data_IF_863577939216
#
_entry.id   IF_863577939216
#
_cell.length_a   1.000
_cell.length_b   1.000
_cell.length_c   1.000
_cell.angle_alpha   90.00
_cell.angle_beta   90.00
_cell.angle_gamma   90.00
#
_symmetry.space_group_name_H-M   'P 1'
#
loop_
_entity.id
_entity.type
_entity.pdbx_description
1 polymer ?
#
# COMPACT_ATOMS: atom_id res chain seq x y z
N UNK A 1 68.62 14.64 -61.87
CA UNK A 1 69.39 14.60 -60.38
C UNK A 1 68.89 15.47 -59.76
N UNK A 2 68.79 14.59 -58.18
CA UNK A 2 68.37 14.94 -56.52
C UNK A 2 66.80 14.64 -56.61
N UNK A 3 66.18 13.31 -56.40
CA UNK A 3 65.40 13.02 -55.39
C UNK A 3 65.06 13.25 -53.84
N UNK A 4 64.44 14.18 -53.68
CA UNK A 4 63.87 14.53 -52.26
C UNK A 4 63.15 13.56 -51.78
N UNK A 5 63.39 12.48 -50.57
CA UNK A 5 62.53 11.82 -49.83
C UNK A 5 62.07 12.41 -49.18
N UNK A 6 60.49 12.73 -48.59
CA UNK A 6 59.72 12.88 -48.17
C UNK A 6 59.24 11.87 -47.25
N UNK A 7 59.45 11.64 -45.72
CA UNK A 7 58.86 11.08 -44.63
C UNK A 7 58.03 11.29 -44.11
N UNK A 8 57.12 10.76 -44.40
CA UNK A 8 55.91 10.45 -43.94
C UNK A 8 55.79 9.98 -42.86
N UNK A 9 55.61 11.28 -41.18
CA UNK A 9 55.05 11.16 -40.16
C UNK A 9 53.97 10.52 -39.90
N UNK A 10 53.52 8.98 -39.59
CA UNK A 10 52.36 8.66 -39.37
C UNK A 10 52.14 8.99 -37.86
N UNK A 11 50.99 10.06 -37.29
CA UNK A 11 50.69 10.32 -35.95
C UNK A 11 49.58 9.38 -35.52
N UNK A 12 50.33 8.72 -34.72
CA UNK A 12 48.97 7.33 -34.04
C UNK A 12 48.02 7.71 -33.17
N UNK A 13 46.98 8.26 -33.70
CA UNK A 13 45.78 8.54 -32.52
C UNK A 13 45.24 7.70 -31.54
N UNK A 14 45.56 7.78 -30.28
CA UNK A 14 45.16 6.78 -29.52
C UNK A 14 44.02 7.25 -29.05
N UNK A 15 42.87 6.73 -29.18
CA UNK A 15 41.73 7.25 -28.31
C UNK A 15 41.22 5.71 -27.65
N UNK A 16 41.79 6.70 -26.19
CA UNK A 16 41.36 5.69 -25.15
C UNK A 16 39.42 5.91 -24.68
N UNK A 17 39.03 5.47 -25.13
CA UNK A 17 37.93 4.92 -25.03
C UNK A 17 37.31 4.73 -23.72
N UNK A 18 37.45 5.74 -22.72
CA UNK A 18 37.03 5.43 -21.20
C UNK A 18 35.51 4.59 -20.84
N UNK A 19 35.21 3.29 -21.11
CA UNK A 19 33.75 3.03 -20.51
C UNK A 19 34.09 3.28 -19.33
N UNK A 20 32.83 4.62 -19.24
CA UNK A 20 32.72 4.87 -18.22
C UNK A 20 31.38 3.36 -17.70
N UNK A 21 31.80 2.42 -17.04
CA UNK A 21 30.85 1.69 -16.39
C UNK A 21 30.18 2.62 -14.59
N UNK A 22 28.83 3.20 -15.33
CA UNK A 22 28.48 3.83 -14.51
C UNK A 22 27.65 2.23 -13.12
N UNK A 23 28.47 2.15 -12.43
CA UNK A 23 27.88 1.77 -11.36
C UNK A 23 26.65 2.29 -10.36
N UNK A 24 25.41 2.05 -11.25
CA UNK A 24 24.30 2.34 -10.25
C UNK A 24 24.55 1.14 -8.89
N UNK A 25 24.63 2.20 -7.88
CA UNK A 25 24.42 1.64 -6.79
C UNK A 25 22.82 1.73 -6.46
N UNK A 26 22.66 0.03 -6.88
CA UNK A 26 20.85 0.16 -6.20
C UNK A 26 21.10 0.35 -4.76
N UNK A 27 20.45 1.12 -4.48
CA UNK A 27 20.32 1.36 -2.78
C UNK A 27 19.41 0.26 -2.65
N UNK A 28 20.39 -0.71 -1.41
CA UNK A 28 19.61 -1.63 -0.57
C UNK A 28 18.22 -0.70 -0.07
N UNK A 29 17.52 -1.06 -0.91
CA UNK A 29 15.94 -0.70 0.31
C UNK A 29 16.20 -1.88 1.14
N UNK A 30 15.59 -2.10 2.57
CA UNK A 30 15.65 -3.04 3.22
C UNK A 30 14.58 -3.89 2.84
N UNK A 31 14.48 -5.01 1.96
CA UNK A 31 12.97 -5.80 1.82
C UNK A 31 12.29 -6.14 2.45
N UNK A 32 10.85 -6.60 2.31
CA UNK A 32 9.68 -6.66 3.67
C UNK A 32 9.84 -8.84 3.81
N UNK A 33 9.57 -8.86 4.87
CA UNK A 33 9.93 -10.12 5.64
C UNK A 33 8.97 -11.09 5.69
N UNK A 34 8.76 -11.58 4.57
CA UNK A 34 7.55 -13.12 4.91
C UNK A 34 7.32 -13.74 6.37
N UNK A 35 8.12 -13.51 7.33
CA UNK A 35 8.16 -13.93 8.40
C UNK A 35 7.51 -13.18 9.49
N UNK A 36 7.73 -11.99 9.50
CA UNK A 36 7.09 -10.82 9.52
C UNK A 36 6.09 -10.63 9.34
N UNK A 37 5.84 -10.91 8.32
CA UNK A 37 4.43 -11.03 7.58
C UNK A 37 3.50 -11.83 8.14
N UNK A 38 4.30 -12.97 8.29
CA UNK A 38 2.74 -13.90 8.75
C UNK A 38 2.87 -13.91 10.66
N UNK A 39 3.81 -13.29 10.89
CA UNK A 39 3.04 -13.15 12.46
C UNK A 39 2.07 -12.00 12.79
N UNK A 40 2.25 -10.88 12.13
CA UNK A 40 1.58 -10.17 11.57
C UNK A 40 0.16 -10.38 11.39
N UNK A 41 -0.18 -11.39 10.12
CA UNK A 41 -1.21 -11.91 9.97
C UNK A 41 -2.03 -12.61 11.13
N UNK A 42 -0.86 -13.95 11.76
CA UNK A 42 -1.38 -14.65 12.99
C UNK A 42 -2.30 -13.97 13.99
N UNK A 43 -1.13 -12.42 14.12
CA UNK A 43 -1.98 -11.69 15.17
C UNK A 43 -3.36 -10.64 15.12
N UNK A 44 -3.27 -10.53 13.83
CA UNK A 44 -4.51 -9.52 13.56
C UNK A 44 -5.99 -10.61 13.56
N UNK A 45 -5.37 -11.93 12.83
CA UNK A 45 -6.79 -12.56 12.39
C UNK A 45 -6.84 -13.07 13.66
N UNK A 46 -6.23 -12.96 14.65
CA UNK A 46 -6.63 -13.81 16.11
C UNK A 46 -6.91 -15.67 16.42
N UNK A 47 -7.50 -15.84 17.30
CA UNK A 47 -7.87 -17.08 17.80
C UNK A 47 -9.68 -17.66 17.23
N UNK A 48 -9.45 -17.68 16.35
CA UNK A 48 -11.07 -17.57 15.85
C UNK A 48 -12.33 -16.77 16.41
N UNK A 49 -12.12 -15.65 17.03
CA UNK A 49 -12.43 -14.23 17.32
C UNK A 49 -13.07 -13.31 16.21
N UNK A 50 -14.12 -13.17 15.83
CA UNK A 50 -13.93 -12.13 14.16
C UNK A 50 -13.84 -11.02 15.37
N UNK A 51 -12.93 -9.56 14.24
CA UNK A 51 -12.87 -8.44 14.37
C UNK A 51 -13.54 -7.45 14.21
N UNK A 52 -15.23 -7.84 14.12
CA UNK A 52 -16.47 -7.16 13.58
C UNK A 52 -16.91 -6.06 14.72
N UNK A 53 -17.86 -5.51 14.04
CA UNK A 53 -18.43 -4.48 15.06
C UNK A 53 -18.92 -4.56 16.03
N UNK A 54 -19.59 -6.21 15.97
CA UNK A 54 -20.44 -6.56 17.06
C UNK A 54 -19.34 -7.30 17.88
N UNK A 55 -18.21 -7.42 18.06
CA UNK A 55 -17.39 -8.02 18.68
C UNK A 55 -15.91 -6.66 18.82
N UNK A 56 -16.87 -5.61 19.90
CA UNK A 56 -16.24 -4.84 20.10
C UNK A 56 -14.42 -5.15 21.31
N UNK A 57 -14.72 -5.99 22.05
CA UNK A 57 -13.37 -6.67 22.62
C UNK A 57 -12.42 -7.18 21.83
N UNK A 58 -12.89 -7.94 20.67
CA UNK A 58 -11.75 -8.40 19.76
C UNK A 58 -11.30 -7.01 18.76
N UNK A 59 -12.15 -6.11 18.69
CA UNK A 59 -11.63 -4.97 18.10
C UNK A 59 -10.70 -4.12 18.57
N UNK A 60 -10.89 -3.95 20.60
CA UNK A 60 -10.15 -3.24 20.78
C UNK A 60 -8.76 -4.24 21.46
N UNK A 61 -8.63 -5.79 21.69
CA UNK A 61 -7.40 -6.49 21.29
C UNK A 61 -6.32 -5.83 19.98
N UNK A 62 -7.24 -5.96 18.98
CA UNK A 62 -6.51 -6.00 17.51
C UNK A 62 -5.74 -4.43 17.69
N UNK A 63 -6.57 -3.40 17.42
CA UNK A 63 -6.13 -2.14 17.57
C UNK A 63 -5.07 -1.93 18.85
N UNK A 64 -5.28 -2.57 20.64
CA UNK A 64 -3.81 -2.59 21.17
C UNK A 64 -2.89 -3.33 21.12
N UNK A 65 -3.31 -4.29 20.17
CA UNK A 65 -1.66 -4.97 19.49
C UNK A 65 -1.06 -4.74 18.43
N UNK A 66 -1.79 -3.64 17.41
CA UNK A 66 -1.20 -2.95 15.91
C UNK A 66 -0.44 -1.66 17.44
N UNK A 67 -1.38 -1.16 18.26
CA UNK A 67 -0.60 -0.09 18.53
C UNK A 67 1.08 -0.46 19.13
N UNK A 68 0.84 -1.30 19.88
CA UNK A 68 2.16 -2.15 21.09
C UNK A 68 3.41 -2.72 19.48
N UNK A 69 2.17 -2.94 18.88
CA UNK A 69 3.73 -3.28 17.74
C UNK A 69 4.14 -1.60 16.91
N UNK A 70 3.67 -1.09 16.51
CA UNK A 70 4.21 0.28 16.05
C UNK A 70 5.09 0.66 17.01
N UNK A 71 4.58 0.99 18.06
CA UNK A 71 5.33 1.30 19.57
C UNK A 71 6.98 0.53 19.19
N UNK A 72 6.82 -0.55 19.41
CA UNK A 72 7.93 -1.29 19.20
C UNK A 72 9.15 -1.23 18.21
N UNK A 73 8.41 -0.45 17.23
CA UNK A 73 8.62 -0.19 15.62
C UNK A 73 9.77 1.62 15.79
N UNK A 74 9.30 2.35 17.14
CA UNK A 74 9.33 3.32 17.71
C UNK A 74 8.47 4.74 16.47
N UNK A 75 7.49 4.08 16.53
CA UNK A 75 6.47 4.52 15.73
C UNK A 75 5.32 5.30 16.60
N UNK A 76 5.15 6.17 17.39
CA UNK A 76 4.53 6.50 18.66
C UNK A 76 3.23 6.80 17.91
N UNK A 77 2.17 6.15 18.78
CA UNK A 77 0.59 6.06 17.67
C UNK A 77 -0.20 6.78 19.54
N UNK A 78 -1.47 7.35 19.10
CA UNK A 78 -2.89 7.57 19.53
C UNK A 78 -4.10 6.96 19.49
N UNK A 79 -4.90 6.73 20.29
CA UNK A 79 -6.16 6.74 19.81
C UNK A 79 -7.43 7.72 18.94
N UNK A 80 -7.78 7.24 17.94
CA UNK A 80 -9.13 8.72 17.33
C UNK A 80 -10.33 7.91 18.05
N UNK A 81 -10.87 8.12 18.78
CA UNK A 81 -11.75 7.55 19.37
C UNK A 81 -13.13 8.58 18.41
N UNK A 82 -14.01 7.75 18.16
CA UNK A 82 -15.27 8.11 17.79
C UNK A 82 -16.47 7.19 18.09
N UNK A 83 -17.55 8.00 17.81
CA UNK A 83 -19.24 7.28 18.10
C UNK A 83 -19.77 7.04 17.11
N UNK A 84 -20.30 5.35 16.56
CA UNK A 84 -20.87 4.91 15.76
C UNK A 84 -22.00 4.51 16.71
N UNK A 85 -23.31 4.44 16.22
CA UNK A 85 -24.19 3.46 16.70
C UNK A 85 -24.60 3.27 18.13
N UNK A 86 -23.78 3.79 18.98
CA UNK A 86 -24.16 4.54 20.30
C UNK A 86 -22.99 3.69 20.89
N UNK A 87 -21.90 3.38 20.13
CA UNK A 87 -20.80 2.29 20.66
C UNK A 87 -19.37 3.46 20.40
N UNK A 88 -18.49 3.11 21.19
CA UNK A 88 -17.19 3.77 21.11
C UNK A 88 -16.31 2.83 20.21
N UNK A 89 -16.25 3.18 18.98
CA UNK A 89 -15.03 2.83 18.19
C UNK A 89 -13.69 3.70 17.88
N UNK A 90 -12.59 3.13 17.77
CA UNK A 90 -11.46 3.84 17.65
C UNK A 90 -10.38 3.22 16.42
N UNK A 91 -10.13 4.38 15.31
CA UNK A 91 -8.63 4.17 14.43
C UNK A 91 -7.04 4.29 15.98
N UNK A 92 -6.35 3.75 15.31
CA UNK A 92 -4.89 3.46 16.01
C UNK A 92 -4.08 4.68 14.70
N UNK A 93 -3.65 5.95 15.02
CA UNK A 93 -3.30 6.93 14.25
C UNK A 93 -1.34 6.86 14.86
N UNK A 94 -0.70 6.56 13.95
CA UNK A 94 0.85 6.55 14.40
C UNK A 94 1.52 7.74 12.95
N UNK A 95 2.33 8.19 13.92
CA UNK A 95 3.67 9.08 13.28
C UNK A 95 4.61 8.82 13.32
N UNK A 96 5.55 8.51 12.04
CA UNK A 96 6.92 9.10 11.80
C UNK A 96 7.24 10.07 11.40
N UNK A 97 7.46 11.00 12.61
CA UNK A 97 8.14 12.36 11.99
C UNK A 97 9.17 12.36 11.67
N UNK A 98 9.65 13.09 10.56
CA UNK A 98 11.42 13.23 10.29
C UNK A 98 11.58 14.42 10.01
N UNK A 99 10.66 15.60 10.41
CA UNK A 99 10.86 17.14 10.83
C UNK A 99 10.58 17.41 8.78
N UNK A 100 9.60 16.81 8.49
CA UNK A 100 9.03 17.55 6.99
C UNK A 100 8.29 18.45 7.20
N UNK A 101 8.01 19.11 6.35
CA UNK A 101 6.45 19.87 6.06
C UNK A 101 5.50 19.46 5.72
N UNK A 102 5.75 18.25 4.74
CA UNK A 102 4.78 17.52 4.87
C UNK A 102 4.88 15.94 4.68
N UNK A 103 3.43 15.52 4.29
CA UNK A 103 3.02 14.25 4.75
C UNK A 103 2.72 13.35 4.10
N UNK A 104 2.76 12.02 4.13
CA UNK A 104 2.19 10.58 3.35
C UNK A 104 1.11 9.80 4.54
N UNK A 105 0.30 9.31 4.10
CA UNK A 105 -0.27 8.66 5.26
C UNK A 105 -0.56 6.68 4.37
N UNK A 106 -0.29 5.99 4.76
CA UNK A 106 -0.33 5.03 4.37
C UNK A 106 -1.34 3.83 5.19
N UNK A 107 -2.31 3.70 5.42
CA UNK A 107 -3.66 2.62 5.83
C UNK A 107 -4.35 1.71 5.10
N UNK A 108 -4.82 1.08 6.48
CA UNK A 108 -5.54 -0.30 6.31
C UNK A 108 -6.95 -0.16 6.98
N UNK A 109 -7.95 -0.69 6.83
CA UNK A 109 -9.00 -1.19 8.03
C UNK A 109 -8.66 -2.48 8.83
N UNK A 110 -8.84 -2.65 10.11
CA UNK A 110 -8.61 -3.65 10.31
C UNK A 110 -9.68 -4.62 11.27
N UNK A 111 -11.10 -4.21 11.08
CA UNK A 111 -12.52 -4.84 10.78
C UNK A 111 -12.03 -5.71 10.18
N UNK A 112 -13.21 -6.54 9.92
CA UNK A 112 -13.49 -7.86 9.03
C UNK A 112 -15.56 -7.97 9.08
N UNK A 113 -15.50 -8.01 7.72
CA UNK A 113 -16.91 -8.80 7.53
C UNK A 113 -17.38 -9.55 8.32
N UNK A 114 -18.73 -10.44 9.03
CA UNK A 114 -19.19 -11.03 9.42
C UNK A 114 -18.55 -11.95 10.69
N UNK A 115 -18.65 -13.49 10.47
CA UNK A 115 -18.15 -13.87 11.84
C UNK A 115 -16.43 -14.91 10.91
N UNK A 116 -15.75 -14.03 10.37
CA UNK A 116 -14.35 -15.16 9.48
C UNK A 116 -13.02 -14.84 9.41
N UNK A 117 -12.61 -14.94 9.25
CA UNK A 117 -10.76 -14.89 9.70
C UNK A 117 -10.58 -13.21 9.18
N UNK A 118 -11.15 -13.51 7.90
CA UNK A 118 -10.72 -12.32 6.96
C UNK A 118 -9.29 -11.56 6.66
N UNK A 119 -8.56 -12.80 6.17
CA UNK A 119 -7.07 -12.86 6.02
C UNK A 119 -6.20 -12.23 5.15
N UNK A 120 -7.42 -11.66 4.13
CA UNK A 120 -6.56 -11.06 2.75
C UNK A 120 -7.81 -9.87 3.10
N UNK A 121 -8.90 -9.44 3.65
CA UNK A 121 -9.76 -9.03 3.68
C UNK A 121 -9.93 -8.26 5.31
N UNK A 122 -9.22 -7.57 6.20
CA UNK A 122 -7.97 -6.57 5.26
C UNK A 122 -6.61 -6.83 6.26
N UNK A 123 -6.48 -8.85 6.72
CA UNK A 123 -5.42 -8.50 7.59
C UNK A 123 -3.85 -8.62 7.00
N UNK A 124 -4.65 -8.75 5.54
CA UNK A 124 -3.27 -8.79 4.17
C UNK A 124 -2.86 -6.99 4.62
N UNK A 125 -3.51 -6.18 4.07
CA UNK A 125 -3.30 -4.62 4.64
C UNK A 125 -2.65 -4.29 5.79
N UNK A 126 -3.65 -4.56 6.86
CA UNK A 126 -2.71 -4.15 8.14
C UNK A 126 -1.56 -4.80 8.43
N UNK A 127 -1.04 -6.04 8.10
CA UNK A 127 0.47 -6.38 8.03
C UNK A 127 1.18 -5.54 6.97
N UNK A 128 0.67 -5.47 5.44
CA UNK A 128 1.30 -4.56 5.07
C UNK A 128 1.56 -2.78 5.60
N UNK A 129 0.89 -2.64 5.91
CA UNK A 129 1.12 -1.05 6.85
C UNK A 129 2.18 -1.08 7.96
N UNK A 130 2.09 -2.27 8.43
CA UNK A 130 3.40 -2.51 9.88
C UNK A 130 4.55 -2.76 9.24
N UNK A 131 4.85 -3.79 8.13
CA UNK A 131 5.91 -4.17 7.69
C UNK A 131 6.60 -2.91 7.24
N UNK A 132 6.13 -2.13 6.70
CA UNK A 132 6.29 -0.65 5.49
C UNK A 132 6.70 0.16 6.94
N UNK A 133 5.98 0.27 7.47
CA UNK A 133 6.27 0.78 9.08
C UNK A 133 7.29 0.76 9.66
N UNK A 134 8.08 -0.69 9.30
CA UNK A 134 9.29 -1.07 10.42
C UNK A 134 10.62 -0.89 9.15
N UNK A 135 9.98 -0.76 7.48
CA UNK A 135 11.23 -0.73 6.64
C UNK A 135 11.22 0.98 7.26
N UNK A 136 10.69 1.56 7.28
CA UNK A 136 10.81 3.59 7.07
C UNK A 136 11.14 3.66 7.85
N UNK A 137 10.86 3.45 9.25
CA UNK A 137 11.39 3.70 10.52
C UNK A 137 13.00 3.37 10.54
N UNK A 138 13.65 2.12 10.04
CA UNK A 138 14.84 1.82 9.88
C UNK A 138 15.70 2.89 9.30
N UNK A 139 14.72 3.19 7.85
CA UNK A 139 15.47 4.43 6.88
C UNK A 139 14.41 5.96 7.01
N UNK A 140 14.70 6.00 8.07
CA UNK A 140 13.93 7.59 7.86
C UNK A 140 14.48 8.95 7.71
N UNK A 141 15.92 8.13 8.06
CA UNK A 141 16.91 9.90 7.59
C UNK A 141 16.46 9.71 5.27
N UNK A 142 16.18 8.93 4.60
CA UNK A 142 15.82 9.22 3.25
C UNK A 142 14.69 9.78 3.29
N UNK A 143 13.82 9.39 4.23
CA UNK A 143 12.29 10.02 3.99
C UNK A 143 12.16 11.62 3.34
N UNK A 144 11.34 11.89 2.13
CA UNK A 144 11.28 12.96 1.90
C UNK A 144 9.99 13.86 2.67
N UNK A 145 8.75 12.94 3.17
CA UNK A 145 7.92 13.74 4.03
C UNK A 145 7.90 12.64 5.09
N UNK A 146 7.14 13.12 6.38
CA UNK A 146 6.99 12.51 7.28
C UNK A 146 5.64 11.49 7.22
N UNK A 147 5.26 10.37 7.27
CA UNK A 147 4.39 9.26 7.19
C UNK A 147 3.57 8.39 8.58
N UNK A 148 2.51 8.93 8.24
CA UNK A 148 0.97 8.26 9.26
C UNK A 148 0.50 7.08 8.48
N UNK A 149 0.79 6.31 9.49
CA UNK A 149 0.03 5.14 9.40
C UNK A 149 -1.09 5.02 10.56
N UNK A 150 -2.06 4.59 10.01
CA UNK A 150 -3.53 4.65 9.98
C UNK A 150 -4.21 3.55 10.35
N UNK A 151 -4.90 3.04 10.85
CA UNK A 151 -5.24 2.08 10.66
C UNK A 151 -6.86 1.83 11.30
N UNK A 152 -7.79 1.73 10.39
CA UNK A 152 -9.30 2.44 10.43
C UNK A 152 -10.05 1.10 11.50
N UNK A 153 -11.49 1.61 11.85
CA UNK A 153 -12.58 0.50 12.24
C UNK A 153 -13.51 0.41 10.93
N UNK A 154 -14.41 -0.08 11.28
CA UNK A 154 -15.56 0.29 10.87
C UNK A 154 -15.31 0.56 9.08
N UNK A 155 -15.09 -0.12 8.61
CA UNK A 155 -15.30 -0.05 6.94
C UNK A 155 -15.72 -0.81 6.47
N UNK A 156 -16.58 -2.28 7.13
CA UNK A 156 -16.95 -2.97 6.60
C UNK A 156 -18.67 -2.73 6.68
N UNK A 157 -19.66 -3.30 6.00
CA UNK A 157 -20.74 -3.09 6.32
C UNK A 157 -21.09 -3.79 7.88
N UNK A 158 -22.54 -2.58 8.20
CA UNK A 158 -23.08 -1.69 7.74
C UNK A 158 -22.72 -0.40 7.57
N UNK A 159 -21.75 -0.02 7.97
CA UNK A 159 -21.11 0.87 7.88
C UNK A 159 -20.26 1.65 6.90
N UNK A 160 -19.69 0.68 5.49
CA UNK A 160 -19.38 1.32 4.84
C UNK A 160 -20.29 2.17 3.87
N UNK A 161 -19.41 3.28 3.19
CA UNK A 161 -19.67 4.11 2.59
C UNK A 161 -20.72 5.35 3.41
N UNK A 162 -20.71 5.56 4.72
CA UNK A 162 -20.92 6.32 5.81
C UNK A 162 -19.90 7.20 6.59
N UNK A 163 -20.62 8.38 7.20
CA UNK A 163 -19.66 8.85 7.73
C UNK A 163 -18.99 8.54 9.03
N UNK A 164 -20.02 7.35 9.56
CA UNK A 164 -19.14 6.35 10.75
C UNK A 164 -17.94 5.33 10.17
N UNK A 165 -17.59 5.73 9.17
CA UNK A 165 -16.60 4.69 8.49
C UNK A 165 -15.19 5.63 9.45
N UNK A 166 -14.15 4.68 9.88
CA UNK A 166 -12.93 5.34 10.56
C UNK A 166 -12.32 6.25 9.80
N UNK A 167 -12.36 5.85 8.58
CA UNK A 167 -11.69 6.30 7.28
C UNK A 167 -11.82 8.08 6.99
N UNK A 168 -13.57 7.90 7.20
CA UNK A 168 -14.19 9.57 7.07
C UNK A 168 -13.57 9.78 8.36
N UNK A 169 -13.70 9.40 9.17
CA UNK A 169 -13.72 10.45 10.48
C UNK A 169 -12.27 11.10 10.67
N UNK A 170 -11.14 9.82 9.93
CA UNK A 170 -9.68 10.53 10.14
C UNK A 170 -9.70 11.29 8.71
N UNK A 171 -10.01 11.43 7.79
CA UNK A 171 -10.10 12.26 6.53
C UNK A 171 -10.49 13.84 7.10
N UNK A 172 -11.47 13.77 7.81
CA UNK A 172 -12.14 14.80 8.34
C UNK A 172 -11.64 15.48 8.95
N UNK A 173 -10.82 14.78 10.10
CA UNK A 173 -10.17 15.17 10.82
C UNK A 173 -8.75 15.98 10.19
N UNK A 174 -7.96 15.56 9.33
CA UNK A 174 -7.14 16.09 8.60
C UNK A 174 -7.31 16.97 7.44
N UNK A 175 -8.90 17.40 7.45
CA UNK A 175 -8.84 18.23 5.98
C UNK A 175 -8.61 19.31 6.28
N UNK A 176 -8.22 20.37 7.09
CA UNK A 176 -7.50 21.50 7.19
C UNK A 176 -5.94 21.60 7.05
N UNK A 177 -5.91 20.51 6.93
CA UNK A 177 -4.08 20.67 6.42
C UNK A 177 -3.23 19.66 5.00
N UNK A 178 -5.11 19.62 4.53
CA UNK A 178 -4.76 18.82 3.15
C UNK A 178 -3.93 19.51 2.11
N UNK A 179 -3.73 20.39 2.42
CA UNK A 179 -2.48 20.69 1.05
C UNK A 179 -1.04 20.25 1.65
N UNK A 180 -0.48 19.93 2.72
CA UNK A 180 0.39 19.18 3.79
C UNK A 180 0.34 18.13 3.19
N UNK A 181 -0.70 17.18 2.99
CA UNK A 181 -1.08 15.67 2.48
C UNK A 181 -0.56 15.41 1.03
N UNK A 182 0.57 15.18 0.40
CA UNK A 182 0.94 14.44 -0.43
C UNK A 182 0.47 13.15 -1.30
N UNK A 183 -0.40 12.22 -0.30
CA UNK A 183 -0.79 11.13 -1.08
C UNK A 183 -1.39 10.22 0.43
N UNK A 184 -2.44 9.62 -0.26
CA UNK A 184 -2.54 8.52 0.98
C UNK A 184 -2.65 7.41 -0.04
N UNK A 185 -2.11 6.04 0.25
CA UNK A 185 -1.96 5.06 0.20
C UNK A 185 -2.71 3.94 0.63
N UNK A 186 -3.82 3.22 0.33
CA UNK A 186 -4.70 2.10 1.22
C UNK A 186 -3.95 1.26 0.94
N UNK A 187 -4.18 0.24 1.66
CA UNK A 187 -3.72 -1.10 1.15
C UNK A 187 -5.06 -1.98 1.30
N UNK A 188 -5.54 -2.62 0.63
CA UNK A 188 -7.03 -3.30 -0.05
C UNK A 188 -6.52 -4.37 -0.38
N UNK A 189 -6.70 -5.80 0.75
CA UNK A 189 -6.21 -6.65 0.09
C UNK A 189 -5.11 -6.94 -0.54
N UNK A 190 -4.63 -7.39 -0.18
CA UNK A 190 -2.77 -7.60 -0.94
C UNK A 190 -2.42 -8.68 -1.02
N UNK A 191 -3.08 -9.64 -0.45
CA UNK A 191 -2.04 -11.21 -0.59
C UNK A 191 -3.01 -12.54 -1.29
N UNK A 192 -3.86 -12.33 -2.24
CA UNK A 192 -4.19 -13.32 -3.06
C UNK A 192 -4.22 -13.21 -4.17
N UNK A 193 -2.94 -14.00 -4.78
CA UNK A 193 -2.80 -14.07 -6.10
C UNK A 193 -2.99 -15.40 -6.51
N UNK A 194 -2.62 -15.74 -8.17
CA UNK A 194 -3.04 -17.01 -8.74
C UNK A 194 -2.98 -16.51 -10.07
N UNK A 195 -2.10 -17.56 -10.76
CA UNK A 195 -1.41 -17.43 -12.13
C UNK A 195 -2.74 -18.54 -13.23
N UNK A 196 -3.57 -18.68 -12.33
CA UNK A 196 -5.08 -19.11 -13.46
C UNK A 196 -5.48 -17.85 -13.57
N UNK A 197 -7.04 -18.19 -14.80
CA UNK A 197 -7.54 -17.51 -15.56
C UNK A 197 -8.51 -17.08 -15.00
N UNK A 198 -8.46 -16.29 -13.46
CA UNK A 198 -9.56 -16.12 -12.32
C UNK A 198 -9.98 -14.71 -12.22
N UNK A 199 -9.29 -13.81 -12.90
CA UNK A 199 -9.48 -13.00 -13.11
C UNK A 199 -10.81 -12.43 -13.72
N UNK A 200 -11.64 -11.33 -12.85
CA UNK A 200 -13.14 -10.63 -13.58
C UNK A 200 -12.59 -9.21 -13.38
N UNK A 201 -13.69 -8.67 -14.25
CA UNK A 201 -13.70 -7.39 -13.96
C UNK A 201 -14.75 -6.59 -14.47
N UNK A 202 -15.23 -5.41 -13.69
CA UNK A 202 -16.43 -4.59 -14.66
C UNK A 202 -16.82 -4.78 -16.19
N UNK A 203 -17.98 -4.58 -16.57
CA UNK A 203 -18.30 -5.11 -18.30
C UNK A 203 -17.07 -3.73 -19.03
N UNK A 204 -16.59 -4.15 -20.25
CA UNK A 204 -15.57 -3.27 -21.19
C UNK A 204 -13.81 -3.31 -20.43
N UNK A 205 -13.72 -3.62 -19.25
CA UNK A 205 -11.98 -3.89 -19.03
C UNK A 205 -11.16 -5.04 -18.98
N UNK A 206 -12.42 -6.23 -19.40
CA UNK A 206 -11.60 -7.60 -20.19
C UNK A 206 -11.09 -7.47 -21.29
N UNK A 207 -10.79 -6.92 -21.76
CA UNK A 207 -10.02 -6.48 -23.23
C UNK A 207 -9.07 -6.01 -22.64
N UNK A 208 -8.77 -4.87 -22.07
CA UNK A 208 -7.29 -4.14 -21.65
C UNK A 208 -6.82 -5.13 -20.65
N UNK A 209 -6.97 -5.53 -19.73
CA UNK A 209 -6.38 -5.81 -18.83
C UNK A 209 -6.25 -7.45 -18.27
N UNK A 210 -4.88 -7.94 -17.83
CA UNK A 210 -4.35 -9.24 -17.64
C UNK A 210 -6.19 -10.41 -17.04
N UNK A 211 -6.09 -11.53 -17.46
CA UNK A 211 -6.94 -12.62 -16.97
C UNK A 211 -6.34 -13.62 -16.17
N UNK A 212 -5.00 -13.11 -15.61
CA UNK A 212 -4.30 -13.84 -14.70
C UNK A 212 -4.40 -13.05 -13.27
N UNK A 213 -4.50 -13.77 -12.01
CA UNK A 213 -4.43 -12.70 -11.10
C UNK A 213 -3.01 -13.10 -10.35
N UNK A 214 -1.67 -12.82 -10.94
CA UNK A 214 -0.68 -12.47 -10.60
C UNK A 214 -0.15 -11.08 -10.48
N UNK A 215 -1.06 -10.12 -10.59
CA UNK A 215 -0.65 -8.76 -10.70
C UNK A 215 -1.45 -8.04 -9.69
N UNK A 216 -0.46 -6.77 -8.77
CA UNK A 216 -1.36 -5.72 -7.65
C UNK A 216 -2.19 -4.61 -9.08
N UNK A 217 -2.60 -3.89 -8.23
CA UNK A 217 -3.74 -2.98 -9.31
C UNK A 217 -3.62 -1.95 -8.39
N UNK A 218 -3.53 -0.44 -8.98
CA UNK A 218 -3.45 0.62 -8.19
C UNK A 218 -5.45 1.45 -8.42
N UNK A 219 -5.82 1.79 -8.09
CA UNK A 219 -7.12 2.44 -8.59
C UNK A 219 -7.45 3.86 -7.59
N UNK A 220 -7.32 4.98 -8.68
CA UNK A 220 -7.66 6.19 -8.74
C UNK A 220 -8.63 6.71 -8.87
N UNK A 221 -9.08 7.94 -8.78
CA UNK A 221 -9.54 8.92 -9.73
C UNK A 221 -8.70 10.27 -10.14
N UNK A 222 -9.39 10.37 -11.32
CA UNK A 222 -8.35 11.34 -11.98
C UNK A 222 -7.07 12.59 -11.29
N UNK A 223 -8.00 13.09 -10.18
CA UNK A 223 -6.79 13.79 -9.39
C UNK A 223 -5.76 12.97 -8.44
N UNK A 224 -5.69 12.05 -8.39
CA UNK A 224 -5.02 11.21 -7.65
C UNK A 224 -4.45 9.87 -8.56
N UNK A 225 -4.08 10.19 -9.93
CA UNK A 225 -3.75 9.55 -10.89
C UNK A 225 -2.16 9.27 -10.90
N UNK A 226 -1.67 10.39 -10.09
CA UNK A 226 0.13 10.25 -10.19
C UNK A 226 0.12 9.35 -9.37
N UNK A 227 -0.17 9.50 -8.17
CA UNK A 227 -0.10 8.27 -6.79
C UNK A 227 0.66 6.52 -7.40
N UNK A 228 -0.94 6.38 -8.14
CA UNK A 228 -0.63 5.36 -8.66
C UNK A 228 0.15 4.89 -9.75
N UNK A 229 0.23 5.59 -10.58
CA UNK A 229 1.74 5.40 -11.32
C UNK A 229 2.98 5.93 -11.02
N UNK A 230 2.79 6.63 -9.64
CA UNK A 230 4.37 6.75 -9.42
C UNK A 230 4.69 5.32 -8.39
N UNK A 231 3.70 4.41 -8.10
CA UNK A 231 4.02 3.54 -7.16
C UNK A 231 4.20 2.34 -8.31
N UNK A 232 3.06 2.11 -9.38
CA UNK A 232 3.51 1.43 -10.41
C UNK A 232 4.85 1.26 -11.39
N UNK A 233 5.45 2.99 -11.34
CA UNK A 233 6.59 3.17 -11.76
C UNK A 233 7.88 2.50 -10.70
N UNK A 234 7.51 2.71 -9.65
CA UNK A 234 8.77 1.54 -8.09
C UNK A 234 8.75 0.25 -8.34
N UNK A 235 7.06 -0.50 -8.53
CA UNK A 235 7.09 -1.91 -8.83
C UNK A 235 7.88 -2.01 -10.37
N UNK A 236 7.90 -1.67 -11.32
CA UNK A 236 8.06 -2.01 -12.43
C UNK A 236 10.05 -1.65 -12.30
N UNK A 237 10.40 -1.25 -11.52
CA UNK A 237 12.06 -1.02 -11.17
C UNK A 237 12.48 -2.18 -10.27
N UNK A 238 11.28 -2.87 -9.73
CA UNK A 238 11.63 -4.03 -9.00
C UNK A 238 11.64 -5.13 -9.59
N UNK A 239 10.54 -4.68 -10.77
CA UNK A 239 10.44 -5.91 -11.88
C UNK A 239 10.43 -7.42 -10.98
N UNK A 240 9.50 -7.25 -9.93
CA UNK A 240 9.21 -8.59 -9.00
C UNK A 240 7.89 -9.34 -9.47
N UNK A 241 6.83 -7.52 -9.27
CA UNK A 241 5.14 -8.06 -9.69
C UNK A 241 4.76 -7.05 -10.55
N UNK A 242 3.64 -7.21 -11.66
CA UNK A 242 3.10 -6.43 -12.56
C UNK A 242 2.48 -5.61 -11.65
N UNK A 243 2.30 -4.50 -11.63
CA UNK A 243 1.20 -3.42 -11.72
C UNK A 243 0.16 -2.70 -12.76
N UNK A 244 -0.67 -3.05 -12.60
CA UNK A 244 -2.00 -2.47 -13.02
C UNK A 244 -2.09 -1.38 -12.76
N UNK A 245 -2.44 -0.21 -13.60
CA UNK A 245 -3.68 1.01 -13.54
C UNK A 245 -4.48 0.81 -13.42
N UNK A 246 -5.86 1.47 -12.74
CA UNK A 246 -7.44 2.10 -13.12
C UNK A 246 -7.62 3.25 -12.79
N UNK A 247 -7.65 4.21 -13.56
CA UNK A 247 -7.96 5.66 -13.32
C UNK A 247 -9.91 5.93 -13.00
N UNK A 248 -10.27 5.21 -12.22
CA UNK A 248 -11.81 5.63 -12.45
C UNK A 248 -12.76 7.12 -12.49
N UNK A 249 -13.14 7.17 -13.59
CA UNK A 249 -13.78 8.85 -13.41
C UNK A 249 -14.67 8.73 -11.99
N UNK A 250 -14.83 10.25 -11.55
CA UNK A 250 -15.87 10.46 -10.59
C UNK A 250 -17.38 9.83 -10.76
N UNK A 251 -17.96 9.51 -11.82
CA UNK A 251 -19.20 9.11 -11.73
C UNK A 251 -19.05 7.54 -11.68
N UNK A 252 -18.03 6.71 -11.85
CA UNK A 252 -18.28 5.43 -11.68
C UNK A 252 -17.71 4.76 -10.49
N UNK A 253 -19.23 4.14 -9.73
CA UNK A 253 -19.51 4.48 -8.56
C UNK A 253 -18.74 2.41 -7.89
N UNK A 254 -17.86 1.78 -9.29
CA UNK A 254 -17.84 0.42 -9.27
C UNK A 254 -16.62 0.53 -8.48
N UNK A 255 -15.89 1.56 -8.11
CA UNK A 255 -14.45 1.43 -7.75
C UNK A 255 -14.31 2.43 -6.81
N UNK A 256 -15.48 2.58 -5.91
CA UNK A 256 -15.07 3.70 -4.51
C UNK A 256 -15.75 2.16 -3.57
N UNK A 257 -15.06 1.04 -3.19
CA UNK A 257 -15.12 0.40 -2.36
C UNK A 257 -14.28 0.19 -1.42
N UNK A 258 -13.33 1.25 -0.53
CA UNK A 258 -13.00 1.40 0.92
C UNK A 258 -12.34 2.33 0.98
N UNK A 259 -11.57 2.37 2.00
CA UNK A 259 -11.16 4.02 3.21
C UNK A 259 -10.67 5.07 2.18
N UNK A 260 -10.17 4.84 0.87
CA UNK A 260 -9.62 5.52 -0.25
C UNK A 260 -10.88 6.74 -0.06
N UNK A 261 -11.77 6.39 -0.76
CA UNK A 261 -13.14 6.74 -1.14
C UNK A 261 -13.11 8.16 0.09
N UNK A 262 -13.37 8.10 1.42
CA UNK A 262 -13.49 8.93 2.23
C UNK A 262 -12.38 10.18 1.99
N UNK A 263 -11.28 9.91 1.30
CA UNK A 263 -10.42 11.12 1.19
C UNK A 263 -10.69 11.66 0.03
N UNK A 264 -11.24 11.10 -0.73
CA UNK A 264 -11.60 12.02 -2.26
C UNK A 264 -12.39 12.96 -1.73
N UNK A 265 -13.54 12.85 -1.08
CA UNK A 265 -14.79 13.40 -0.52
C UNK A 265 -14.16 14.70 -0.05
N UNK A 266 -12.98 14.72 1.10
CA UNK A 266 -12.23 15.98 1.39
C UNK A 266 -11.36 16.61 0.41
N UNK A 267 -11.02 16.34 -0.76
CA UNK A 267 -10.43 16.60 -1.85
C UNK A 267 -8.79 15.79 -1.82
N UNK A 268 -8.34 15.19 -0.74
CA UNK A 268 -7.16 14.54 -0.25
C UNK A 268 -6.69 13.48 -1.19
N UNK A 269 -5.95 13.63 -2.32
CA UNK A 269 -4.94 12.97 -2.92
C UNK A 269 -5.12 11.64 -2.60
N UNK A 270 -5.56 10.06 -2.85
CA UNK A 270 -5.49 8.75 -2.27
C UNK A 270 -5.43 8.03 -3.68
N UNK A 271 -4.75 6.99 -3.44
CA UNK A 271 -5.19 5.82 -3.73
C UNK A 271 -5.13 4.21 -3.03
N UNK A 272 -6.20 3.23 -3.77
CA UNK A 272 -6.02 2.38 -3.31
C UNK A 272 -5.21 1.30 -3.86
N UNK A 273 -4.23 0.52 -3.44
CA UNK A 273 -3.04 -0.42 -3.95
C UNK A 273 -4.02 -2.01 -3.33
N UNK A 274 -4.23 -2.92 -4.59
CA UNK A 274 -5.78 -3.97 -4.46
C UNK A 274 -4.72 -5.51 -4.99
N UNK A 275 -5.14 -6.14 -4.44
CA UNK A 275 -5.49 -7.47 -5.27
C UNK A 275 -6.39 -7.70 -6.53
N UNK A 276 -7.55 -7.00 -6.36
CA UNK A 276 -8.80 -6.85 -6.93
C UNK A 276 -9.97 -7.52 -6.43
N UNK A 277 -9.60 -7.82 -5.17
CA UNK A 277 -10.54 -8.11 -3.81
C UNK A 277 -11.97 -9.36 -5.10
N UNK A 278 -12.95 -9.17 -4.62
CA UNK A 278 -13.65 -9.78 -5.23
C UNK A 278 -14.07 -10.31 -6.75
N UNK A 279 -13.08 -9.20 -7.68
CA UNK A 279 -12.74 -9.50 -8.99
C UNK A 279 -11.73 -10.69 -9.24
N UNK A 280 -11.32 -10.99 -8.40
CA UNK A 280 -10.22 -12.01 -7.93
C UNK A 280 -10.47 -13.50 -6.98
N UNK A 281 -10.89 -13.07 -6.00
CA UNK A 281 -10.64 -13.97 -4.57
C UNK A 281 -11.97 -14.14 -4.40
N UNK A 282 -12.41 -15.92 -4.80
CA UNK A 282 -13.05 -16.13 -4.48
C UNK A 282 -13.86 -16.67 -3.18
N UNK A 283 -12.97 -16.01 -2.24
CA UNK A 283 -12.78 -16.30 -0.95
C UNK A 283 -13.37 -14.96 -0.19
N UNK A 284 -13.74 -13.62 -0.99
CA UNK A 284 -14.10 -12.26 -0.59
C UNK A 284 -15.30 -12.90 0.54
N UNK A 285 -15.41 -12.33 1.57
CA UNK A 285 -16.63 -12.13 2.50
C UNK A 285 -16.84 -13.56 2.98
N UNK A 286 -16.03 -14.65 2.66
CA UNK A 286 -16.31 -16.16 3.26
C UNK A 286 -15.61 -16.62 4.44
N UNK A 287 -15.75 -17.80 5.09
CA UNK A 287 -14.56 -18.13 6.07
C UNK A 287 -13.85 -18.97 5.28
N UNK A 288 -13.74 -19.03 3.70
CA UNK A 288 -12.62 -19.52 3.23
C UNK A 288 -11.46 -18.26 2.90
N UNK A 289 -11.57 -17.25 3.27
CA UNK A 289 -10.60 -16.03 3.33
C UNK A 289 -9.43 -16.58 4.84
N UNK A 290 -8.32 -17.18 4.74
CA UNK A 290 -7.64 -17.54 5.22
C UNK A 290 -5.96 -17.57 4.94
N UNK A 291 -5.53 -17.45 5.93
CA UNK A 291 -3.96 -17.29 5.89
C UNK A 291 -3.13 -18.68 5.02
N UNK A 292 -3.58 -19.55 4.96
CA UNK A 292 -3.02 -20.51 3.72
C UNK A 292 -3.30 -20.04 2.56
N UNK A 293 -4.28 -18.90 2.19
CA UNK A 293 -4.53 -18.66 0.90
C UNK A 293 -3.62 -17.54 -0.18
N UNK A 294 -3.15 -17.05 1.28
CA UNK A 294 -1.99 -15.69 0.62
C UNK A 294 -1.00 -16.62 0.16
N UNK A 295 -0.38 -15.00 -0.43
CA UNK A 295 0.61 -15.34 -1.16
C UNK A 295 1.75 -14.19 -0.14
N UNK A 296 2.50 -14.61 0.72
CA UNK A 296 3.46 -13.90 1.64
C UNK A 296 4.64 -13.41 0.88
N UNK A 297 5.11 -14.00 -0.31
CA UNK A 297 6.60 -13.60 -1.22
C UNK A 297 5.80 -12.11 -1.98
N UNK A 298 4.31 -12.49 -2.79
CA UNK A 298 4.35 -11.66 -3.36
C UNK A 298 3.21 -10.37 -2.63
N UNK A 299 2.80 -10.34 -1.68
CA UNK A 299 2.56 -9.47 -0.71
C UNK A 299 4.14 -8.85 -0.02
N UNK A 300 4.86 -9.19 0.20
CA UNK A 300 6.42 -8.23 0.07
C UNK A 300 6.89 -7.75 -0.90
N UNK A 301 6.64 -8.36 -2.20
CA UNK A 301 7.13 -7.57 -3.22
C UNK A 301 6.18 -6.21 -3.31
N UNK A 302 4.82 -5.92 -2.88
CA UNK A 302 3.80 -5.30 -3.17
C UNK A 302 4.13 -3.97 -2.25
N UNK A 303 4.56 -4.56 -0.66
CA UNK A 303 5.28 -3.22 0.58
C UNK A 303 6.46 -2.84 -0.01
N UNK A 304 7.71 -3.98 -0.70
CA UNK A 304 8.75 -3.51 -1.48
C UNK A 304 8.28 -2.29 -2.38
N UNK A 305 7.61 -2.16 -3.25
CA UNK A 305 6.94 -1.51 -4.50
C UNK A 305 6.51 -0.23 -3.65
N UNK A 306 5.96 -0.12 -2.14
CA UNK A 306 5.18 0.86 -1.98
C UNK A 306 6.71 1.60 -0.94
N UNK A 307 7.10 0.86 -0.20
CA UNK A 307 8.67 1.82 0.37
C UNK A 307 9.64 2.22 -0.48
N UNK A 308 9.63 1.48 -1.68
CA UNK A 308 10.70 1.97 -3.26
C UNK A 308 9.94 3.75 -3.29
N UNK A 309 8.63 3.72 -3.61
CA UNK A 309 7.93 4.98 -3.90
C UNK A 309 8.29 5.87 -2.80
N UNK A 310 7.90 5.46 -1.78
CA UNK A 310 8.06 6.62 -0.59
C UNK A 310 8.82 7.00 -0.25
N UNK A 311 10.10 6.48 -0.70
CA UNK A 311 11.74 7.01 -0.05
C UNK A 311 12.07 7.67 -1.34
N UNK A 312 11.37 7.67 -3.03
CA UNK A 312 11.67 8.94 -3.29
C UNK A 312 11.52 10.08 -3.34
N UNK A 313 12.66 11.29 -3.68
CA UNK A 313 12.27 12.77 -3.16
C UNK A 313 10.97 13.16 -4.16
#
# INVERSE_FOLDING_TARGET
>A
MWLKILKKQAFLLIVVLGTFTGQVFASNVKMADEQNLQVYLEQVIGQGKARNYKNLDELNRVSAWIKEQMRLLGVPCHYQNFTANQQIYRNVVCSLNVGRADRVIVGAHYDVFGDQDGADDNASGVAGVIETARILAEQKAKLPNNVDFVFYSLEEPPFSKTEQMGSYVHAKSVQSQKDKIKGVYILEMIGFFSDQSIQSYPVGLKWIYPTHGNFIATVSNVSSRDLGAGYCAAMQQLDQLECQRLVAPSFANAFDFSDHLNYWEFDIPAVMITDTAFYRNGHYHTKADRLATLNLTKMANVIDGLVQHLLKP
#
